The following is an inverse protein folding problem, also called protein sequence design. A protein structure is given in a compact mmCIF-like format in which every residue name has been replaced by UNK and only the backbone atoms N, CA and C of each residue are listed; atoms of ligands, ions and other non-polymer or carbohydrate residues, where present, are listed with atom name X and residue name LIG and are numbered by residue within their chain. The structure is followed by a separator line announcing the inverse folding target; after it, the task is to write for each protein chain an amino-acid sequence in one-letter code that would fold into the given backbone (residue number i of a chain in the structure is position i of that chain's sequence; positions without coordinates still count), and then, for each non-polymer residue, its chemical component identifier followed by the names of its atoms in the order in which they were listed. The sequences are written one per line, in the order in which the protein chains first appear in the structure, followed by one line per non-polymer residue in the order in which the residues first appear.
data_IF_713203413963
#
_entry.id   IF_713203413963
#
_cell.length_a   1.000
_cell.length_b   1.000
_cell.length_c   1.000
_cell.angle_alpha   90.00
_cell.angle_beta   90.00
_cell.angle_gamma   90.00
#
_symmetry.space_group_name_H-M   'P 1'
#
loop_
_entity.id
_entity.type
_entity.pdbx_description
1 polymer ?
#
# COMPACT_ATOMS: atom_id res chain seq x y z
N UNK A 1 34.17 65.74 -6.41
CA UNK A 1 32.97 65.34 -6.43
C UNK A 1 32.63 63.90 -6.93
N UNK A 2 32.63 63.07 -7.03
CA UNK A 2 31.84 61.78 -7.03
C UNK A 2 32.89 60.90 -7.91
N UNK A 3 32.86 60.04 -7.52
CA UNK A 3 34.10 58.87 -8.16
C UNK A 3 32.62 57.73 -9.11
N UNK A 4 33.18 57.39 -10.02
CA UNK A 4 32.34 56.41 -10.60
C UNK A 4 33.27 55.40 -11.31
N UNK A 5 32.81 53.84 -11.10
CA UNK A 5 33.88 52.81 -11.26
C UNK A 5 32.80 51.86 -12.77
N UNK A 6 33.36 51.66 -13.40
CA UNK A 6 32.96 50.39 -14.16
C UNK A 6 33.99 50.45 -15.44
N UNK A 7 34.47 49.43 -15.71
CA UNK A 7 34.07 47.84 -15.87
C UNK A 7 35.07 47.10 -16.99
N UNK A 8 35.86 46.67 -16.72
CA UNK A 8 36.64 45.83 -17.47
C UNK A 8 35.38 44.78 -18.67
N UNK A 9 36.51 44.15 -19.90
CA UNK A 9 36.22 43.15 -20.72
C UNK A 9 35.19 42.64 -20.08
N UNK A 10 33.98 42.25 -21.72
CA UNK A 10 33.43 40.74 -21.47
C UNK A 10 33.16 40.63 -22.89
N UNK A 11 34.40 39.64 -23.18
CA UNK A 11 34.52 39.25 -24.76
C UNK A 11 33.81 37.83 -23.91
N UNK A 12 32.64 36.96 -24.52
CA UNK A 12 31.62 35.99 -24.45
C UNK A 12 33.00 34.84 -24.25
N UNK A 13 32.90 34.41 -22.96
CA UNK A 13 33.78 33.14 -22.83
C UNK A 13 33.01 31.92 -23.32
N UNK A 14 33.16 31.20 -24.60
CA UNK A 14 32.46 30.05 -25.32
C UNK A 14 32.55 28.94 -24.12
N UNK A 15 31.22 28.64 -23.34
CA UNK A 15 31.59 27.58 -22.29
C UNK A 15 32.72 26.30 -23.17
N UNK A 16 33.42 26.53 -22.24
CA UNK A 16 34.46 25.40 -22.25
C UNK A 16 33.57 24.58 -21.14
N UNK A 17 33.17 23.21 -21.87
CA UNK A 17 32.69 21.70 -21.52
C UNK A 17 33.88 21.93 -20.13
N UNK A 18 33.59 21.93 -18.41
CA UNK A 18 34.30 21.31 -18.16
C UNK A 18 34.33 20.07 -17.82
N UNK A 19 35.06 18.82 -18.73
CA UNK A 19 34.89 17.63 -18.28
C UNK A 19 35.38 16.94 -16.70
N UNK A 20 35.51 16.05 -16.21
CA UNK A 20 35.55 15.55 -15.15
C UNK A 20 37.62 15.31 -15.49
N UNK A 21 38.14 14.95 -14.38
CA UNK A 21 39.73 14.52 -14.51
C UNK A 21 39.70 13.19 -15.83
N UNK A 22 38.23 12.72 -15.65
CA UNK A 22 38.60 11.30 -16.71
C UNK A 22 38.34 11.80 -17.94
N UNK A 23 37.67 13.18 -18.71
CA UNK A 23 37.73 13.28 -19.78
C UNK A 23 35.68 13.03 -20.25
N UNK A 24 35.27 12.63 -18.81
CA UNK A 24 33.88 12.56 -19.10
C UNK A 24 32.69 13.97 -19.14
N UNK A 25 32.11 13.84 -20.61
CA UNK A 25 31.35 14.88 -20.61
C UNK A 25 29.94 14.90 -19.71
N UNK A 26 29.82 13.39 -19.33
CA UNK A 26 28.60 12.86 -18.34
C UNK A 26 28.97 12.98 -16.56
N UNK A 27 29.99 13.17 -16.43
CA UNK A 27 30.34 12.65 -15.11
C UNK A 27 29.29 13.64 -13.80
N UNK A 28 28.63 14.58 -14.00
CA UNK A 28 27.98 15.50 -13.07
C UNK A 28 26.40 15.43 -13.48
N UNK A 29 25.86 14.51 -14.57
CA UNK A 29 24.70 14.97 -14.47
C UNK A 29 23.51 14.47 -13.61
N UNK A 30 23.38 14.07 -12.46
CA UNK A 30 23.14 13.67 -11.83
C UNK A 30 22.92 13.29 -10.36
N UNK A 31 24.03 14.17 -10.04
CA UNK A 31 23.90 15.09 -8.57
C UNK A 31 22.85 15.90 -8.20
N UNK A 32 22.80 16.79 -9.21
CA UNK A 32 21.93 17.87 -9.16
C UNK A 32 20.54 17.19 -10.01
N UNK A 33 19.84 16.01 -10.20
CA UNK A 33 19.10 15.76 -11.13
C UNK A 33 17.79 15.39 -9.91
N UNK A 34 17.22 16.53 -9.39
CA UNK A 34 16.00 16.10 -8.42
C UNK A 34 15.42 14.95 -9.40
N UNK A 35 14.97 13.68 -8.08
CA UNK A 35 14.35 12.25 -8.77
C UNK A 35 13.15 12.82 -9.33
N UNK A 36 12.89 13.09 -10.68
CA UNK A 36 11.43 13.17 -11.15
C UNK A 36 10.73 12.22 -11.02
N UNK A 37 11.01 11.28 -10.20
CA UNK A 37 9.85 10.18 -9.83
C UNK A 37 9.57 10.72 -8.62
N UNK A 38 9.70 11.60 -8.05
CA UNK A 38 9.74 12.54 -6.88
C UNK A 38 9.01 12.05 -5.72
N UNK A 39 7.87 11.03 -6.09
CA UNK A 39 6.59 10.45 -5.25
C UNK A 39 6.68 9.11 -5.22
N UNK A 40 7.41 8.13 -6.16
CA UNK A 40 7.25 6.60 -6.52
C UNK A 40 8.78 5.97 -6.00
N UNK A 41 8.40 5.07 -5.06
CA UNK A 41 9.45 4.47 -4.42
C UNK A 41 9.29 2.89 -5.21
N UNK A 42 10.45 2.18 -5.26
CA UNK A 42 10.06 0.49 -5.51
C UNK A 42 10.66 -0.06 -3.85
N UNK A 43 9.80 -1.26 -4.00
CA UNK A 43 10.32 -1.90 -2.36
C UNK A 43 10.44 -3.76 -2.93
N UNK A 44 11.79 -4.17 -3.03
CA UNK A 44 11.54 -5.31 -3.82
C UNK A 44 11.45 -6.31 -2.61
N UNK A 45 11.11 -7.45 -2.99
CA UNK A 45 11.36 -8.95 -1.65
C UNK A 45 12.78 -9.69 -1.85
N UNK A 46 13.38 -9.80 -1.21
CA UNK A 46 14.11 -11.16 -1.12
C UNK A 46 14.76 -11.92 -2.09
N UNK A 47 13.37 -12.50 -2.67
CA UNK A 47 13.32 -13.22 -3.63
C UNK A 47 12.74 -12.52 -5.24
N UNK A 48 12.74 -11.49 -5.31
CA UNK A 48 12.56 -10.71 -6.77
C UNK A 48 13.49 -10.90 -7.04
N UNK A 49 13.44 -11.44 -8.72
CA UNK A 49 14.12 -11.34 -9.88
C UNK A 49 15.26 -9.80 -10.30
N UNK A 50 14.59 -8.91 -9.93
CA UNK A 50 14.97 -6.90 -9.90
C UNK A 50 15.23 -6.32 -8.49
N UNK A 51 15.98 -7.16 -7.56
CA UNK A 51 15.83 -6.48 -6.24
C UNK A 51 16.63 -5.60 -5.97
N UNK A 52 17.90 -5.72 -6.97
CA UNK A 52 19.05 -4.60 -6.69
C UNK A 52 18.95 -3.54 -7.54
N UNK A 53 17.61 -3.41 -8.32
CA UNK A 53 17.07 -2.32 -9.00
C UNK A 53 15.96 -1.25 -8.55
N UNK A 54 15.78 -1.83 -7.12
CA UNK A 54 15.14 -1.08 -6.22
C UNK A 54 15.14 0.09 -5.47
N UNK A 55 14.50 0.37 -4.95
CA UNK A 55 14.99 1.43 -3.94
C UNK A 55 15.40 0.86 -2.41
N UNK A 56 14.64 0.18 -2.47
CA UNK A 56 14.50 -0.64 -0.95
C UNK A 56 14.48 -2.10 -1.66
N UNK A 57 15.41 -2.65 -0.88
CA UNK A 57 15.31 -4.12 -1.14
C UNK A 57 15.38 -4.72 0.29
N UNK A 58 14.14 -6.13 -0.15
CA UNK A 58 14.50 -6.75 1.79
C UNK A 58 15.28 -7.91 1.59
N UNK A 59 14.86 -8.28 2.98
CA UNK A 59 16.37 -9.43 3.01
C UNK A 59 15.38 -10.81 3.65
N UNK A 60 14.15 -10.87 3.59
CA UNK A 60 13.22 -11.54 3.79
C UNK A 60 12.19 -12.04 5.17
N UNK A 61 12.92 -11.17 6.19
CA UNK A 61 12.68 -10.92 7.78
C UNK A 61 12.55 -9.83 7.97
N UNK A 62 11.29 -9.42 8.44
CA UNK A 62 10.49 -8.03 9.16
C UNK A 62 10.62 -7.33 7.88
N UNK A 63 10.27 -7.14 6.56
CA UNK A 63 9.92 -6.76 5.47
C UNK A 63 9.11 -5.60 5.54
N UNK A 64 8.07 -5.64 6.49
CA UNK A 64 7.48 -3.91 7.07
C UNK A 64 8.12 -2.92 7.03
N UNK A 65 9.61 -3.01 7.69
CA UNK A 65 10.62 -2.17 7.91
C UNK A 65 10.60 -1.60 6.95
N UNK A 66 10.87 -2.05 5.50
CA UNK A 66 11.54 -1.40 3.96
C UNK A 66 10.03 -0.83 3.30
N UNK A 67 9.12 -1.56 3.28
CA UNK A 67 7.79 -1.20 2.71
C UNK A 67 7.42 0.33 4.19
N UNK A 68 7.86 0.33 5.45
CA UNK A 68 7.24 1.42 5.92
C UNK A 68 8.07 2.85 5.47
N UNK A 69 9.65 2.15 5.64
CA UNK A 69 10.59 3.51 5.32
C UNK A 69 10.48 4.10 4.16
N UNK A 70 9.44 3.12 2.84
CA UNK A 70 9.00 3.32 1.55
C UNK A 70 8.28 4.38 1.45
N UNK A 71 6.76 4.08 2.46
CA UNK A 71 5.93 4.97 2.86
C UNK A 71 5.94 6.28 3.36
N UNK A 72 6.77 6.61 4.85
CA UNK A 72 7.59 7.05 5.13
C UNK A 72 8.46 7.95 4.71
N UNK A 73 8.75 7.57 3.64
CA UNK A 73 9.69 8.72 2.40
C UNK A 73 8.90 9.46 1.60
N UNK A 74 7.37 9.38 1.25
CA UNK A 74 6.60 10.12 0.43
C UNK A 74 6.21 10.91 0.70
N UNK A 75 6.31 12.19 0.37
CA UNK A 75 6.11 13.53 0.11
C UNK A 75 4.44 13.39 1.18
N UNK A 76 4.55 14.63 2.16
CA UNK A 76 3.30 14.98 2.28
C UNK A 76 2.25 14.96 1.65
N UNK A 77 2.26 15.51 0.22
CA UNK A 77 1.17 15.03 -0.96
C UNK A 77 0.88 13.82 -1.50
N UNK A 78 1.47 12.91 -0.62
CA UNK A 78 1.59 11.66 -0.90
C UNK A 78 2.34 10.76 -1.83
N UNK A 79 2.13 9.80 -2.38
CA UNK A 79 2.63 8.95 -3.64
C UNK A 79 2.47 7.60 -4.19
N UNK A 80 3.59 6.86 -4.35
CA UNK A 80 3.33 5.36 -4.45
C UNK A 80 4.25 4.78 -4.39
N UNK A 81 4.08 3.87 -3.31
CA UNK A 81 5.04 2.49 -3.34
C UNK A 81 4.86 1.32 -4.08
N UNK A 82 5.59 0.50 -4.74
CA UNK A 82 5.62 -0.21 -5.83
C UNK A 82 6.27 -1.60 -4.85
N UNK A 83 5.31 -2.49 -4.87
CA UNK A 83 5.95 -3.95 -3.93
C UNK A 83 6.18 -4.69 -5.38
N UNK A 84 7.65 -5.19 -5.95
CA UNK A 84 8.09 -5.69 -6.79
C UNK A 84 7.26 -7.10 -6.73
N UNK A 85 7.54 -8.96 -7.59
CA UNK A 85 7.22 -9.67 -7.40
C UNK A 85 8.08 -10.44 -6.13
N UNK A 86 7.38 -11.44 -5.21
CA UNK A 86 7.84 -12.27 -4.64
C UNK A 86 7.55 -12.24 -3.06
N UNK A 87 8.00 -12.64 -1.96
CA UNK A 87 7.20 -12.76 -0.57
C UNK A 87 7.93 -11.78 0.30
N UNK A 88 6.84 -11.01 0.85
CA UNK A 88 7.03 -9.56 1.78
C UNK A 88 6.34 -10.45 3.25
N UNK A 89 7.90 -10.79 4.56
CA UNK A 89 7.62 -11.69 5.69
C UNK A 89 7.42 -10.34 6.29
N UNK A 90 5.79 -9.96 6.73
CA UNK A 90 5.65 -8.88 7.54
C UNK A 90 5.29 -9.28 8.83
N UNK A 91 6.21 -8.76 10.27
CA UNK A 91 5.37 -9.39 11.14
C UNK A 91 5.33 -8.11 12.45
N UNK A 92 5.02 -6.81 11.48
CA UNK A 92 4.36 -5.73 11.87
C UNK A 92 3.17 -4.96 11.22
N UNK A 93 2.43 -4.50 11.66
CA UNK A 93 1.60 -3.59 10.67
C UNK A 93 1.84 -2.46 9.72
N UNK A 94 1.89 -2.66 8.04
CA UNK A 94 2.27 -1.41 7.61
C UNK A 94 1.47 -0.83 7.91
N UNK A 95 1.30 0.31 8.10
CA UNK A 95 0.05 1.75 8.15
C UNK A 95 0.82 3.13 7.11
N UNK A 96 -0.54 3.28 6.82
CA UNK A 96 -1.04 4.11 5.21
C UNK A 96 -1.62 5.25 5.76
N UNK A 97 -1.04 6.57 5.33
CA UNK A 97 -1.66 7.59 5.73
C UNK A 97 -2.07 8.16 4.58
N UNK A 98 -2.52 9.02 4.42
CA UNK A 98 -3.66 10.01 3.20
C UNK A 98 -2.81 10.35 2.27
N UNK A 99 -3.61 10.33 0.77
CA UNK A 99 -3.00 10.23 -0.86
C UNK A 99 -1.60 9.28 -0.94
N UNK A 100 -1.44 8.02 -0.10
CA UNK A 100 -0.61 6.92 -0.28
C UNK A 100 -1.16 5.93 -1.22
N UNK A 101 -0.28 5.32 -2.06
CA UNK A 101 -0.67 4.27 -2.94
C UNK A 101 0.54 3.16 -2.62
N UNK A 102 -0.41 1.88 -1.94
CA UNK A 102 0.58 0.87 -1.98
C UNK A 102 0.09 -0.27 -3.43
N UNK A 103 0.99 -0.80 -3.75
CA UNK A 103 0.49 -1.68 -5.11
C UNK A 103 1.87 -2.75 -5.44
N UNK A 104 1.36 -3.94 -5.65
CA UNK A 104 1.83 -5.08 -5.79
C UNK A 104 1.87 -5.18 -7.77
N UNK A 105 2.48 -6.19 -8.01
CA UNK A 105 2.85 -6.47 -9.48
C UNK A 105 1.64 -7.12 -9.74
N UNK A 106 0.64 -7.70 -9.02
CA UNK A 106 -0.79 -9.09 -9.04
C UNK A 106 -0.24 -9.96 -8.17
N UNK A 107 -0.98 -11.05 -8.07
CA UNK A 107 -0.99 -12.28 -6.70
C UNK A 107 0.87 -12.99 -6.71
N UNK A 108 1.74 -12.54 -7.45
CA UNK A 108 2.77 -12.88 -6.95
C UNK A 108 3.96 -11.91 -6.46
N UNK A 109 2.88 -10.78 -5.90
CA UNK A 109 3.84 -9.90 -4.48
C UNK A 109 2.21 -10.56 -3.74
N UNK A 110 3.22 -10.90 -2.58
CA UNK A 110 2.79 -11.73 -1.33
C UNK A 110 3.31 -11.17 -0.30
N UNK A 111 2.18 -10.42 0.62
CA UNK A 111 2.67 -10.19 2.25
C UNK A 111 2.03 -11.44 3.05
N UNK A 112 2.80 -12.08 3.91
CA UNK A 112 2.64 -13.07 4.63
C UNK A 112 3.34 -13.02 5.74
N UNK A 113 3.20 -13.45 7.19
CA UNK A 113 3.19 -13.90 8.22
C UNK A 113 3.82 -14.22 9.02
N UNK A 114 4.51 -14.55 10.21
CA UNK A 114 4.34 -16.06 11.45
C UNK A 114 4.06 -15.22 12.29
N UNK A 115 3.45 -13.84 12.48
CA UNK A 115 3.46 -13.11 13.88
C UNK A 115 1.66 -13.50 13.71
N UNK A 116 1.23 -13.89 15.12
CA UNK A 116 -0.02 -13.69 15.62
C UNK A 116 -0.58 -12.46 15.89
N UNK A 117 -2.18 -12.49 15.74
CA UNK A 117 -2.71 -10.79 16.03
C UNK A 117 -2.31 -9.93 15.55
N UNK A 118 -1.83 -10.10 14.25
CA UNK A 118 -1.49 -9.01 13.05
C UNK A 118 -2.60 -8.49 12.27
N UNK A 119 -2.80 -6.93 11.60
CA UNK A 119 -2.93 -6.60 10.77
C UNK A 119 -2.03 -6.05 10.02
N UNK A 120 -2.11 -7.14 8.83
CA UNK A 120 -0.82 -6.61 7.86
C UNK A 120 -0.80 -5.32 7.42
N UNK A 121 -2.02 -4.38 7.00
CA UNK A 121 -2.37 -3.52 6.29
C UNK A 121 -3.41 -2.43 7.25
N UNK A 122 -2.82 -1.48 7.51
CA UNK A 122 -3.96 -0.43 8.52
C UNK A 122 -3.91 0.49 8.03
N UNK A 123 -4.88 1.52 8.24
CA UNK A 123 -5.04 2.84 7.89
C UNK A 123 -6.24 3.87 9.35
N UNK A 124 -5.67 3.48 9.72
CA UNK A 124 -6.53 4.61 11.41
C UNK A 124 -6.26 5.84 11.14
N UNK A 125 -7.71 6.86 11.07
CA UNK A 125 -7.86 8.07 11.04
C UNK A 125 -8.29 8.35 12.44
N UNK A 126 -9.06 9.58 12.93
CA UNK A 126 -10.09 9.83 13.84
C UNK A 126 -11.57 10.72 13.42
N UNK A 127 -12.52 10.84 14.15
CA UNK A 127 -13.71 11.31 13.80
C UNK A 127 -13.52 12.60 13.52
N UNK A 128 -13.84 13.40 12.71
CA UNK A 128 -13.41 14.94 12.20
C UNK A 128 -11.71 14.93 11.25
N UNK A 129 -11.18 13.60 11.52
CA UNK A 129 -9.56 13.98 10.99
C UNK A 129 -9.56 12.61 10.01
N UNK A 130 -10.71 12.21 9.36
CA UNK A 130 -10.45 10.83 8.22
C UNK A 130 -9.42 11.04 7.30
N UNK A 131 -8.69 9.75 7.07
CA UNK A 131 -7.50 10.18 6.24
C UNK A 131 -7.75 9.73 5.20
N UNK A 132 -7.50 10.32 3.59
CA UNK A 132 -8.28 10.11 2.24
C UNK A 132 -7.49 9.54 1.46
N UNK A 133 -8.00 9.16 0.42
CA UNK A 133 -7.17 8.97 -1.23
C UNK A 133 -6.35 7.86 -0.95
N UNK A 134 -6.62 6.49 0.06
CA UNK A 134 -5.64 5.30 0.19
C UNK A 134 -5.72 4.65 -1.23
N UNK A 135 -4.69 3.81 -1.63
CA UNK A 135 -4.77 3.14 -2.93
C UNK A 135 -4.13 2.12 -1.83
N UNK A 136 -4.42 0.61 -2.15
CA UNK A 136 -4.19 -0.80 -1.79
C UNK A 136 -4.52 -1.63 -2.70
N UNK A 137 -3.10 -1.97 -3.90
CA UNK A 137 -3.94 -2.20 -4.61
C UNK A 137 -2.62 -3.96 -5.19
N UNK A 138 -3.57 -4.63 -5.94
CA UNK A 138 -2.61 -5.85 -6.99
C UNK A 138 -1.47 -6.47 -6.06
N UNK A 139 -2.17 -7.04 -5.24
CA UNK A 139 -1.02 -8.21 -4.67
C UNK A 139 -2.11 -9.02 -3.46
N UNK A 140 -1.31 -9.66 -3.15
CA UNK A 140 -1.57 -10.95 -2.09
C UNK A 140 -1.70 -11.14 -0.60
N UNK A 141 -2.36 -10.71 0.74
CA UNK A 141 -2.21 -10.36 1.53
C UNK A 141 -3.02 -11.80 2.48
N UNK A 142 -1.68 -12.25 2.54
CA UNK A 142 -1.87 -13.88 3.47
C UNK A 142 -1.08 -13.98 4.10
N UNK A 143 -2.35 -14.93 5.29
CA UNK A 143 -2.39 -15.06 7.20
C UNK A 143 -1.40 -16.06 7.01
N UNK A 144 -0.81 -16.95 6.19
CA UNK A 144 0.44 -17.63 6.26
C UNK A 144 -0.01 -18.91 6.49
N UNK A 145 0.73 -19.47 7.30
CA UNK A 145 0.47 -20.66 7.58
C UNK A 145 -0.56 -21.25 8.75
N UNK A 146 -1.01 -20.79 9.50
CA UNK A 146 -1.83 -20.46 10.68
C UNK A 146 -1.59 -20.91 11.43
N UNK A 147 -2.54 -20.15 12.37
CA UNK A 147 -2.31 -19.99 13.91
C UNK A 147 -1.89 -18.62 14.25
N UNK A 148 -2.29 -17.54 13.85
CA UNK A 148 -3.27 -16.86 15.14
C UNK A 148 -3.79 -15.54 15.04
N UNK A 149 -4.79 -15.21 14.83
CA UNK A 149 -4.95 -13.45 15.03
C UNK A 149 -5.27 -12.74 13.79
N UNK A 150 -5.67 -13.05 12.80
CA UNK A 150 -4.98 -11.98 11.48
C UNK A 150 -6.02 -11.41 10.88
N UNK A 151 -5.86 -10.26 10.64
CA UNK A 151 -6.62 -9.46 9.54
C UNK A 151 -6.15 -9.15 8.29
N UNK A 152 -6.60 -8.99 6.97
CA UNK A 152 -5.90 -8.59 5.95
C UNK A 152 -5.38 -7.20 5.79
N UNK A 153 -6.68 -6.31 5.42
CA UNK A 153 -7.03 -4.87 5.38
C UNK A 153 -7.86 -4.52 6.56
N UNK A 154 -7.47 -3.27 7.45
CA UNK A 154 -8.27 -2.71 8.25
C UNK A 154 -8.25 -0.96 7.99
N UNK A 155 -9.50 -0.58 7.58
CA UNK A 155 -9.87 1.11 7.57
C UNK A 155 -11.02 1.20 8.61
N UNK A 156 -10.13 2.50 9.58
CA UNK A 156 -10.93 3.13 10.47
C UNK A 156 -10.88 4.53 10.69
N UNK A 157 -12.02 5.20 10.48
CA UNK A 157 -11.99 6.53 9.87
C UNK A 157 -11.38 6.67 8.68
N UNK A 158 -11.50 6.17 7.37
CA UNK A 158 -10.76 6.29 6.60
C UNK A 158 -12.13 6.33 4.70
N UNK A 159 -11.57 7.85 4.47
CA UNK A 159 -12.86 7.72 3.37
C UNK A 159 -12.37 8.00 2.01
N UNK A 160 -13.11 8.42 0.80
CA UNK A 160 -12.97 8.15 -0.46
C UNK A 160 -11.37 7.28 -1.08
N UNK A 161 -11.19 6.35 -0.59
CA UNK A 161 -9.97 5.74 -0.72
C UNK A 161 -10.33 3.94 -1.46
N UNK A 162 -9.56 3.21 -1.91
CA UNK A 162 -9.43 2.15 -3.00
C UNK A 162 -8.90 1.07 -2.54
N UNK A 163 -9.67 -0.04 -2.35
CA UNK A 163 -8.94 -1.24 -2.21
C UNK A 163 -9.62 -2.23 -3.76
N UNK A 164 -8.30 -2.45 -4.64
CA UNK A 164 -8.53 -3.19 -5.47
C UNK A 164 -7.76 -4.12 -5.96
N UNK A 165 -8.51 -5.29 -6.81
CA UNK A 165 -7.81 -6.57 -6.89
C UNK A 165 -6.52 -6.90 -6.12
N UNK A 166 -6.54 -7.19 -4.52
CA UNK A 166 -6.48 -7.58 -3.81
C UNK A 166 -6.41 -9.21 -3.50
N UNK A 167 -6.05 -10.07 -3.16
CA UNK A 167 -6.68 -11.37 -2.75
C UNK A 167 -5.79 -11.56 -1.21
N UNK A 168 -6.98 -11.31 -0.67
CA UNK A 168 -6.52 -11.19 1.08
C UNK A 168 -7.30 -12.60 0.84
N UNK A 169 -6.41 -13.41 1.94
CA UNK A 169 -6.91 -15.05 2.26
C UNK A 169 -5.78 -15.55 3.52
N UNK A 170 -6.87 -16.81 4.03
CA UNK A 170 -6.28 -17.30 5.16
C UNK A 170 -5.96 -16.77 6.79
N UNK A 171 -6.86 -15.64 6.99
CA UNK A 171 -6.57 -14.99 8.13
C UNK A 171 -7.82 -15.77 9.06
N UNK A 172 -6.82 -16.61 10.18
CA UNK A 172 -6.80 -17.08 11.43
C UNK A 172 -7.05 -16.67 12.28
N UNK A 173 -7.68 -17.05 13.33
CA UNK A 173 -7.87 -16.94 14.93
C UNK A 173 -7.89 -17.56 15.78
N UNK A 174 -7.49 -17.33 16.78
CA UNK A 174 -7.32 -18.34 17.75
C UNK A 174 -8.48 -17.73 19.07
N UNK A 175 -9.06 -16.67 18.77
CA UNK A 175 -9.80 -15.57 19.50
C UNK A 175 -10.54 -15.17 18.09
N UNK A 176 -11.98 -15.38 18.42
CA UNK A 176 -12.82 -15.40 17.92
C UNK A 176 -13.53 -13.92 17.04
N UNK A 177 -12.49 -12.76 17.88
CA UNK A 177 -12.23 -11.31 17.48
C UNK A 177 -11.66 -11.29 16.30
N UNK A 178 -10.25 -11.80 15.60
CA UNK A 178 -9.99 -11.44 14.11
C UNK A 178 -10.34 -12.70 12.86
N UNK A 179 -9.51 -12.46 11.82
CA UNK A 179 -10.06 -13.59 10.87
C UNK A 179 -10.49 -12.80 9.42
N UNK A 180 -10.13 -11.67 9.59
CA UNK A 180 -11.31 -10.89 8.84
C UNK A 180 -10.05 -10.54 7.58
N UNK A 181 -10.93 -10.82 6.05
CA UNK A 181 -10.47 -10.24 4.97
C UNK A 181 -9.92 -8.98 4.90
N UNK A 182 -11.27 -8.03 4.14
CA UNK A 182 -11.29 -6.67 4.79
C UNK A 182 -12.19 -6.26 5.22
N UNK A 183 -11.84 -4.96 6.44
CA UNK A 183 -12.66 -5.00 7.41
C UNK A 183 -12.69 -3.05 7.59
N UNK A 184 -14.20 -2.63 7.24
CA UNK A 184 -14.05 -1.17 7.38
C UNK A 184 -14.99 -0.55 8.65
N UNK A 185 -14.46 0.01 9.11
CA UNK A 185 -15.15 1.01 10.17
C UNK A 185 -15.43 2.19 10.40
N UNK A 186 -16.53 2.74 10.49
CA UNK A 186 -16.77 4.41 10.48
C UNK A 186 -15.74 5.16 9.44
N UNK A 187 -15.87 4.17 8.01
CA UNK A 187 -15.11 4.54 6.79
C UNK A 187 -16.03 4.25 5.38
N UNK A 188 -16.44 5.81 5.31
CA UNK A 188 -17.42 6.05 4.68
C UNK A 188 -16.79 6.63 2.48
N UNK A 189 -17.92 6.32 1.56
CA UNK A 189 -17.15 6.92 0.26
C UNK A 189 -16.25 6.13 -0.17
N UNK A 190 -15.83 5.00 -0.01
CA UNK A 190 -14.69 3.86 -0.46
C UNK A 190 -15.52 3.39 -1.63
N UNK A 191 -14.19 2.90 -2.23
CA UNK A 191 -14.17 1.50 -3.49
C UNK A 191 -13.63 0.52 -3.02
N UNK A 192 -14.24 -0.80 -3.05
CA UNK A 192 -13.90 -2.14 -2.92
C UNK A 192 -13.79 -3.21 -3.97
N UNK A 193 -13.11 -2.97 -4.89
CA UNK A 193 -13.30 -3.93 -5.97
C UNK A 193 -12.66 -4.52 -6.59
N UNK A 194 -13.23 -5.71 -7.21
CA UNK A 194 -12.49 -6.67 -8.02
C UNK A 194 -11.38 -7.66 -7.09
N UNK A 195 -11.94 -7.21 -5.54
CA UNK A 195 -10.67 -8.24 -4.26
C UNK A 195 -11.67 -9.54 -4.60
N UNK A 196 -10.37 -10.71 -3.98
CA UNK A 196 -10.72 -11.94 -3.76
C UNK A 196 -10.44 -12.04 -1.92
N UNK A 197 -11.62 -12.44 -1.27
CA UNK A 197 -11.64 -12.49 0.26
C UNK A 197 -12.31 -13.97 0.15
N UNK A 198 -10.61 -14.97 0.18
CA UNK A 198 -10.88 -16.53 0.52
C UNK A 198 -10.33 -17.42 1.27
N UNK A 199 -10.95 -18.33 2.42
CA UNK A 199 -10.53 -18.94 3.07
C UNK A 199 -10.10 -18.24 4.65
N UNK A 200 -11.03 -17.27 4.94
CA UNK A 200 -10.95 -16.72 6.63
C UNK A 200 -11.49 -17.04 7.06
N UNK A 201 -11.45 -16.99 8.55
CA UNK A 201 -11.95 -17.75 9.32
C UNK A 201 -13.04 -16.72 10.06
N UNK A 202 -13.69 -15.76 9.55
CA UNK A 202 -14.57 -14.59 9.75
C UNK A 202 -15.73 -14.57 8.73
N UNK A 203 -15.25 -13.27 8.07
CA UNK A 203 -15.42 -12.43 7.39
C UNK A 203 -14.98 -12.40 6.19
N UNK A 204 -15.22 -12.27 4.95
CA UNK A 204 -14.56 -11.88 3.36
C UNK A 204 -14.31 -10.73 3.58
N UNK A 205 -15.18 -9.61 3.46
CA UNK A 205 -15.38 -8.34 3.72
C UNK A 205 -16.27 -7.69 4.33
N UNK A 206 -15.88 -6.61 5.49
CA UNK A 206 -16.91 -6.70 6.55
C UNK A 206 -16.73 -4.71 6.74
N UNK A 207 -18.25 -4.27 7.13
CA UNK A 207 -18.77 -2.85 7.23
C UNK A 207 -19.33 -3.11 8.59
N UNK A 208 -18.32 -1.96 9.66
CA UNK A 208 -18.93 -1.78 10.34
C UNK A 208 -19.63 0.09 10.99
N UNK A 209 -20.37 0.62 10.80
CA UNK A 209 -20.30 2.12 10.84
C UNK A 209 -20.08 3.04 9.71
N UNK A 210 -20.44 2.15 8.57
CA UNK A 210 -19.54 2.41 7.03
C UNK A 210 -20.20 2.76 6.16
N UNK A 211 -20.62 3.71 5.21
CA UNK A 211 -21.70 4.25 4.69
C UNK A 211 -21.03 5.08 3.28
N UNK A 212 -22.59 4.85 2.08
CA UNK A 212 -22.12 4.94 1.18
C UNK A 212 -21.16 4.41 0.52
N UNK A 213 -20.05 3.18 0.67
CA UNK A 213 -18.88 2.52 -0.59
C UNK A 213 -19.72 1.79 -1.09
N UNK A 214 -19.15 2.22 -2.23
CA UNK A 214 -19.07 1.36 -3.56
C UNK A 214 -18.28 -0.13 -3.69
N UNK A 215 -18.99 -1.54 -3.03
CA UNK A 215 -18.22 -2.94 -3.22
C UNK A 215 -18.92 -3.29 -4.61
N UNK A 216 -18.00 -3.47 -4.87
CA UNK A 216 -18.20 -3.91 -7.08
C UNK A 216 -17.24 -5.54 -7.21
N UNK A 217 -17.80 -6.30 -7.83
CA UNK A 217 -17.23 -7.13 -8.93
C UNK A 217 -16.21 -8.60 -7.57
N UNK A 218 -16.71 -8.45 -6.31
CA UNK A 218 -15.63 -8.71 -5.43
C UNK A 218 -15.75 -10.17 -5.29
N UNK A 219 -15.03 -11.22 -4.96
CA UNK A 219 -15.71 -12.91 -4.45
C UNK A 219 -15.06 -12.76 -3.26
N UNK A 220 -16.17 -13.63 -2.73
CA UNK A 220 -15.75 -13.77 -1.24
C UNK A 220 -16.23 -15.05 -1.25
N UNK A 221 -15.16 -16.09 -0.92
CA UNK A 221 -15.38 -17.80 -0.80
C UNK A 221 -14.67 -18.46 -0.01
N UNK A 222 -15.64 -19.50 0.58
CA UNK A 222 -14.73 -20.12 1.29
C UNK A 222 -14.36 -19.62 3.09
N UNK A 223 -15.25 -18.47 3.30
CA UNK A 223 -14.76 -17.90 4.31
C UNK A 223 -16.01 -18.55 5.66
N UNK A 224 -15.20 -18.90 6.62
CA UNK A 224 -16.38 -19.53 7.59
C UNK A 224 -17.89 -19.00 8.29
N UNK A 225 -17.60 -18.01 8.27
CA UNK A 225 -18.67 -17.23 8.45
C UNK A 225 -19.02 -16.67 7.48
N UNK A 226 -19.21 -14.92 7.18
CA UNK A 226 -19.84 -14.35 6.42
C UNK A 226 -18.47 -14.32 5.00
N UNK A 227 -19.58 -13.89 3.57
CA UNK A 227 -18.50 -13.64 2.76
C UNK A 227 -18.50 -11.92 2.31
N UNK A 228 -19.47 -11.35 2.64
CA UNK A 228 -19.56 -9.73 2.37
C UNK A 228 -20.97 -9.45 4.16
N UNK A 229 -20.20 -8.83 4.63
CA UNK A 229 -21.63 -8.57 6.13
C UNK A 229 -21.32 -6.94 6.40
N UNK A 230 -22.56 -6.18 6.34
CA UNK A 230 -22.85 -5.29 6.93
C UNK A 230 -23.91 -5.25 8.07
N UNK A 231 -22.47 -4.95 9.44
CA UNK A 231 -22.92 -4.79 10.72
C UNK A 231 -23.76 -3.64 10.98
N UNK A 232 -23.35 -2.43 10.66
CA UNK A 232 -24.17 -1.01 10.83
C UNK A 232 -23.73 0.14 9.79
N UNK A 233 -24.52 1.05 9.16
CA UNK A 233 -24.12 2.16 8.07
C UNK A 233 -25.33 1.54 7.31
N UNK A 234 -25.43 3.00 5.84
CA UNK A 234 -26.64 2.94 5.21
C UNK A 234 -25.83 3.13 3.62
N UNK A 235 -26.72 3.09 3.05
CA UNK A 235 -26.76 3.47 1.76
C UNK A 235 -25.16 3.17 0.90
N UNK A 236 -24.52 1.95 1.36
CA UNK A 236 -23.86 0.97 0.28
C UNK A 236 -24.18 0.27 -1.10
N UNK A 237 -23.34 0.49 -1.59
CA UNK A 237 -24.12 0.18 -2.78
C UNK A 237 -23.21 -0.88 -3.83
N UNK A 238 -23.61 -2.53 -3.51
CA UNK A 238 -23.23 -3.77 -3.46
C UNK A 238 -23.77 -4.38 -5.09
N UNK A 239 -22.84 -4.59 -6.13
CA UNK A 239 -23.01 -4.39 -7.46
C UNK A 239 -22.16 -5.67 -7.98
N UNK A 240 -22.48 -7.03 -8.40
CA UNK A 240 -22.25 -7.94 -9.39
C UNK A 240 -21.07 -8.60 -8.44
N UNK A 241 -20.97 -9.08 -6.82
CA UNK A 241 -20.34 -9.31 -5.98
C UNK A 241 -20.29 -10.84 -6.01
N UNK A 242 -19.81 -11.92 -5.94
CA UNK A 242 -20.21 -13.47 -6.50
C UNK A 242 -19.68 -13.89 -4.33
N UNK A 243 -20.70 -14.24 -3.94
CA UNK A 243 -20.52 -15.03 -2.16
C UNK A 243 -21.12 -16.61 -2.78
N UNK A 244 -19.92 -17.24 -1.82
CA UNK A 244 -20.09 -18.71 -2.26
C UNK A 244 -19.53 -19.54 -1.27
N UNK A 245 -19.77 -20.42 -1.12
CA UNK A 245 -19.16 -21.67 -0.55
C UNK A 245 -19.18 -20.88 1.56
N UNK A 246 -19.59 -20.00 1.85
CA UNK A 246 -19.53 -19.29 3.13
C UNK A 246 -20.19 -19.65 4.15
N UNK A 247 -19.86 -19.81 5.42
CA UNK A 247 -21.15 -20.46 6.74
C UNK A 247 -22.42 -19.87 6.37
N UNK A 248 -22.49 -18.16 6.00
CA UNK A 248 -23.58 -17.23 5.99
C UNK A 248 -23.18 -16.96 4.19
N UNK A 249 -24.32 -17.10 3.28
CA UNK A 249 -23.71 -16.41 2.32
C UNK A 249 -24.22 -14.79 2.72
#
# INVERSE_FOLDING_TARGET
MLATLIGGSCAPQSLGEALDPSGNPFAHRFSDVTDIRTATFVVAASDSVHKYEADYFCDGTNDHVQIQAALDALPATGGQVVLLDGTFNVEVTVNLDSYQTLRGCGRNTILTTTTADMVFLSAVGGAGTELVHIVIADMQVDGGAGLLGDMGIYFEFVDYSLIENVYSRRHASATSAFGIGILLITSDCNQIVNNVCSDNLIIGIGFASSSRNSVVGNICESNNDFGITLLTGADNNFVANLCRLNGDG
#
